data_IF_417843188408
#
_entry.id   IF_417843188408
#
_cell.length_a   1.000
_cell.length_b   1.000
_cell.length_c   1.000
_cell.angle_alpha   90.00
_cell.angle_beta   90.00
_cell.angle_gamma   90.00
#
_symmetry.space_group_name_H-M   'P 1'
#
loop_
_entity.id
_entity.type
_entity.pdbx_description
1 polymer ?
#
# COMPACT_ATOMS: atom_id res chain seq x y z
N UNK A 1 -4.42 3.19 -10.14
CA UNK A 1 -3.50 2.41 -9.17
C UNK A 1 -3.96 3.02 -8.00
N UNK A 2 -4.49 2.15 -7.01
CA UNK A 2 -4.40 2.30 -5.68
C UNK A 2 -3.17 2.82 -4.47
N UNK A 3 -2.83 4.05 -3.85
CA UNK A 3 -1.89 3.81 -2.87
C UNK A 3 -2.15 4.12 -1.60
N UNK A 4 -2.17 3.21 -0.67
CA UNK A 4 -2.53 3.43 0.62
C UNK A 4 -1.39 3.77 2.00
N UNK A 5 -1.09 5.25 1.48
CA UNK A 5 0.18 5.85 2.27
C UNK A 5 0.66 6.53 1.32
N UNK A 6 0.57 8.12 1.67
CA UNK A 6 1.37 9.60 0.92
C UNK A 6 2.70 9.33 1.74
N UNK A 7 3.58 8.92 2.37
CA UNK A 7 4.37 9.30 2.84
C UNK A 7 5.65 9.06 2.08
N UNK A 8 6.71 8.39 2.43
CA UNK A 8 8.23 8.54 1.27
C UNK A 8 8.14 6.91 0.22
N UNK A 9 7.64 6.18 0.81
CA UNK A 9 7.04 5.00 -0.44
C UNK A 9 6.41 5.74 -0.87
N UNK A 10 5.45 5.99 -0.36
CA UNK A 10 4.09 6.95 -1.64
C UNK A 10 3.93 7.70 -2.72
N UNK A 11 5.29 8.67 -1.74
CA UNK A 11 5.57 9.57 -2.96
C UNK A 11 6.72 9.03 -3.88
N UNK A 12 7.66 7.64 -3.35
CA UNK A 12 8.39 8.01 -4.65
C UNK A 12 8.43 6.89 -5.64
N UNK A 13 7.37 5.80 -5.11
CA UNK A 13 5.86 4.55 -5.39
C UNK A 13 5.54 5.91 -7.10
N UNK A 14 4.53 6.21 -6.47
CA UNK A 14 4.00 7.56 -7.35
C UNK A 14 4.56 8.20 -8.52
N UNK A 15 6.06 8.64 -7.98
CA UNK A 15 6.72 9.12 -9.48
C UNK A 15 7.21 8.03 -10.26
N UNK A 16 8.22 7.11 -9.67
CA UNK A 16 8.18 5.70 -10.74
C UNK A 16 7.12 5.50 -11.42
N UNK A 17 5.47 5.41 -11.24
CA UNK A 17 4.24 5.04 -12.02
C UNK A 17 4.47 5.87 -13.02
N UNK A 18 4.31 7.10 -12.80
CA UNK A 18 3.97 8.13 -13.88
C UNK A 18 5.28 8.22 -14.45
N UNK A 19 6.22 7.85 -14.43
CA UNK A 19 7.54 7.64 -15.28
C UNK A 19 6.90 6.54 -16.38
N UNK A 20 6.46 6.14 -15.89
CA UNK A 20 5.84 4.43 -16.81
C UNK A 20 4.85 4.47 -17.32
N UNK A 21 3.90 6.07 -17.71
CA UNK A 21 2.85 6.66 -18.41
C UNK A 21 1.35 6.12 -17.34
N UNK A 22 1.14 6.02 -16.34
CA UNK A 22 0.30 5.17 -15.49
C UNK A 22 -0.48 6.52 -15.36
N UNK A 23 -1.68 7.15 -15.56
CA UNK A 23 -2.05 7.88 -15.44
C UNK A 23 -3.54 8.20 -14.04
N UNK A 24 -4.22 7.56 -13.67
CA UNK A 24 -5.16 7.28 -12.62
C UNK A 24 -4.39 6.77 -11.44
N UNK A 25 -3.80 7.35 -10.50
CA UNK A 25 -3.47 7.60 -9.19
C UNK A 25 -4.38 7.70 -7.82
N UNK A 26 -4.35 7.05 -7.20
CA UNK A 26 -5.54 7.81 -5.81
C UNK A 26 -4.52 7.10 -4.99
N UNK A 27 -4.20 8.66 -3.79
CA UNK A 27 -3.66 8.77 -2.68
C UNK A 27 -4.63 8.36 -1.74
N UNK A 28 -4.18 7.34 -0.80
CA UNK A 28 -5.18 7.30 0.10
C UNK A 28 -4.17 7.64 1.53
N UNK A 29 -4.36 8.61 2.65
CA UNK A 29 -3.72 8.87 3.80
C UNK A 29 -4.48 9.88 4.73
N UNK A 30 -4.34 9.45 6.13
CA UNK A 30 -4.74 10.76 6.89
C UNK A 30 -3.82 11.35 7.51
N UNK A 31 -2.22 11.34 7.03
CA UNK A 31 -1.57 12.35 8.36
C UNK A 31 -1.81 13.52 7.27
N UNK A 32 -0.84 14.50 8.18
CA UNK A 32 -0.33 15.55 7.45
C UNK A 32 0.70 16.23 7.38
N UNK A 33 1.46 16.72 6.28
CA UNK A 33 2.88 17.18 6.39
C UNK A 33 3.38 17.77 7.69
N UNK A 34 4.53 17.63 7.38
CA UNK A 34 5.37 17.83 8.73
C UNK A 34 6.55 18.70 8.21
N UNK A 35 7.21 19.68 9.41
CA UNK A 35 8.51 19.93 8.18
C UNK A 35 10.04 19.43 8.18
N UNK A 36 9.93 18.15 8.69
CA UNK A 36 10.63 16.98 8.43
C UNK A 36 10.01 16.27 6.96
N UNK A 37 9.21 16.23 6.62
CA UNK A 37 9.02 15.36 5.39
C UNK A 37 9.14 15.98 4.73
N UNK A 38 9.35 17.01 4.22
CA UNK A 38 9.89 17.28 2.72
C UNK A 38 11.68 16.94 2.25
N UNK A 39 12.45 16.73 3.27
CA UNK A 39 13.36 16.29 3.23
C UNK A 39 13.48 14.86 2.33
N UNK A 40 12.60 14.00 2.47
CA UNK A 40 12.22 12.88 2.06
C UNK A 40 11.19 12.31 1.38
N UNK A 41 10.37 13.05 1.51
CA UNK A 41 8.50 12.89 0.44
C UNK A 41 8.65 13.75 -0.44
N UNK A 42 9.22 13.55 -1.79
CA UNK A 42 9.19 13.98 -2.88
C UNK A 42 8.35 14.68 -3.92
N UNK A 43 6.78 14.85 -3.02
CA UNK A 43 6.08 15.58 -3.41
C UNK A 43 5.59 16.79 -2.45
N UNK A 44 6.14 17.05 -1.32
CA UNK A 44 6.28 17.82 -0.18
C UNK A 44 7.00 18.76 -0.70
N UNK A 45 6.79 20.10 -0.35
CA UNK A 45 7.84 21.00 -0.37
C UNK A 45 7.89 21.79 1.12
N UNK A 46 8.42 22.82 1.35
CA UNK A 46 8.71 23.44 2.70
C UNK A 46 7.33 24.17 2.86
N UNK A 47 6.69 24.88 1.58
CA UNK A 47 5.84 25.79 1.86
C UNK A 47 4.52 25.30 2.48
N UNK A 48 4.31 23.49 1.56
CA UNK A 48 3.16 22.29 2.46
C UNK A 48 3.36 22.50 3.78
N UNK A 49 4.46 22.35 4.22
CA UNK A 49 4.57 21.76 5.39
C UNK A 49 4.33 23.10 6.42
N UNK A 50 4.79 24.02 5.88
CA UNK A 50 4.34 25.73 6.59
C UNK A 50 3.01 26.07 6.46
N UNK A 51 2.03 25.39 5.50
CA UNK A 51 0.51 25.73 5.09
C UNK A 51 -0.33 25.08 5.64
N UNK A 52 -1.54 25.70 5.44
CA UNK A 52 -2.83 25.59 6.53
C UNK A 52 -3.41 24.06 6.06
N UNK A 53 -3.49 23.88 5.28
CA UNK A 53 -4.22 22.99 4.24
C UNK A 53 -3.06 21.86 3.97
N UNK A 54 -2.78 20.52 4.62
CA UNK A 54 -1.39 19.83 5.12
C UNK A 54 -1.30 18.16 5.05
N UNK A 55 -2.57 18.02 4.18
CA UNK A 55 -3.10 16.72 4.10
C UNK A 55 -2.20 16.18 2.91
N UNK A 56 -1.88 14.92 3.51
CA UNK A 56 -0.80 14.19 2.44
C UNK A 56 -1.67 13.84 1.19
N UNK A 57 -2.75 13.17 1.63
CA UNK A 57 -3.28 12.72 0.32
C UNK A 57 -3.71 13.69 -0.70
N UNK A 58 -4.19 14.66 -0.17
CA UNK A 58 -4.42 15.53 -1.03
C UNK A 58 -3.14 16.40 -1.92
N UNK A 59 -2.28 16.80 -1.15
CA UNK A 59 -1.32 17.46 -1.60
C UNK A 59 -0.34 16.48 -2.86
N UNK A 60 -0.35 15.66 -2.03
CA UNK A 60 0.55 14.40 -2.79
C UNK A 60 -0.45 14.95 -4.37
N UNK A 61 -1.76 14.07 -4.31
CA UNK A 61 -3.11 14.12 -5.56
C UNK A 61 -2.37 15.64 -6.79
N UNK A 62 -2.81 17.04 -5.93
CA UNK A 62 -2.28 18.14 -6.20
C UNK A 62 -0.52 18.33 -7.01
N UNK A 63 0.11 17.78 -6.61
CA UNK A 63 1.41 17.94 -6.85
C UNK A 63 1.67 16.78 -8.18
N UNK A 64 1.07 15.85 -8.50
CA UNK A 64 1.23 14.47 -9.40
C UNK A 64 0.65 15.49 -10.91
N UNK A 65 -0.87 15.98 -10.09
CA UNK A 65 -1.35 16.76 -11.57
C UNK A 65 -0.15 18.56 -11.81
N UNK A 66 0.19 18.84 -10.86
CA UNK A 66 1.58 19.99 -11.31
C UNK A 66 2.48 19.48 -12.10
N UNK A 67 3.23 18.61 -11.83
CA UNK A 67 4.16 17.65 -12.60
C UNK A 67 3.63 17.60 -13.64
N UNK A 68 2.82 16.45 -14.13
CA UNK A 68 1.68 16.12 -15.51
C UNK A 68 0.46 16.35 -15.17
N UNK A 69 0.06 17.30 -16.41
CA UNK A 69 -1.55 17.69 -16.01
C UNK A 69 -2.51 16.73 -16.49
N UNK A 70 -1.90 15.86 -17.46
CA UNK A 70 -2.92 14.64 -17.91
C UNK A 70 -2.87 13.60 -16.86
N UNK A 71 -2.58 13.36 -16.06
CA UNK A 71 -2.83 12.62 -14.51
C UNK A 71 -3.77 13.03 -14.32
N UNK A 72 -4.79 11.93 -13.63
CA UNK A 72 -6.25 11.96 -12.97
C UNK A 72 -5.20 12.05 -11.77
N UNK A 73 -4.81 12.22 -11.05
CA UNK A 73 -4.78 11.84 -9.37
C UNK A 73 -5.89 12.52 -8.54
N UNK A 74 -6.14 11.67 -7.45
CA UNK A 74 -7.18 11.86 -6.45
C UNK A 74 -6.35 11.45 -4.83
N UNK A 75 -6.89 12.38 -3.99
CA UNK A 75 -6.33 12.67 -2.48
C UNK A 75 -7.81 12.14 -1.53
N UNK A 76 -7.55 11.01 -0.86
CA UNK A 76 -8.93 10.63 0.19
C UNK A 76 -8.05 11.17 0.96
N UNK A 77 -8.18 11.42 1.75
CA UNK A 77 -8.22 11.36 3.75
C UNK A 77 -8.65 10.79 4.49
N UNK A 78 -8.27 9.66 4.95
CA UNK A 78 -8.95 8.29 5.24
C UNK A 78 -7.49 7.62 5.77
N UNK A 79 -8.68 7.54 7.33
CA UNK A 79 -7.62 6.53 8.22
C UNK A 79 -8.17 4.89 7.97
N UNK A 80 -7.18 4.08 7.76
CA UNK A 80 -7.07 2.48 7.64
C UNK A 80 -7.72 1.86 9.35
N UNK A 81 -8.55 1.28 9.31
CA UNK A 81 -9.04 0.32 10.82
C UNK A 81 -8.37 -0.30 10.78
N UNK A 82 -7.81 -0.50 11.70
CA UNK A 82 -6.61 -1.13 12.55
C UNK A 82 -7.18 -1.92 13.50
N UNK A 83 -6.74 -3.42 13.02
CA UNK A 83 -7.14 -4.62 14.43
C UNK A 83 -6.80 -4.27 15.62
N UNK A 84 -7.65 -4.21 16.78
CA UNK A 84 -6.97 -4.08 18.05
C UNK A 84 -6.49 -2.56 18.58
N UNK A 85 -7.21 -1.92 17.75
CA UNK A 85 -7.07 -0.13 18.13
C UNK A 85 -7.84 0.44 18.92
N UNK A 86 -7.89 0.56 20.33
CA UNK A 86 -8.84 1.56 21.10
C UNK A 86 -9.49 2.65 20.02
N UNK A 87 -10.46 2.47 19.38
CA UNK A 87 -11.43 3.72 18.99
C UNK A 87 -11.30 5.00 20.37
N UNK A 88 -9.94 5.88 20.31
CA UNK A 88 -10.24 7.04 21.70
C UNK A 88 -11.70 7.76 21.57
N UNK A 89 -11.92 7.45 22.51
CA UNK A 89 -13.47 8.72 22.07
C UNK A 89 -14.76 7.70 23.65
N UNK A 90 -15.45 8.80 24.43
CA UNK A 90 -16.67 8.68 24.74
C UNK A 90 -17.97 8.62 24.22
N UNK A 91 -17.71 7.15 23.38
CA UNK A 91 -19.32 6.93 22.35
C UNK A 91 -19.68 5.89 22.89
N UNK A 92 -20.81 5.73 22.51
CA UNK A 92 -21.47 4.20 23.00
C UNK A 92 -20.80 3.13 21.84
N UNK A 93 -20.85 1.94 22.51
CA UNK A 93 -19.79 1.32 21.85
C UNK A 93 -21.24 0.72 20.53
N UNK A 94 -22.46 1.20 19.98
CA UNK A 94 -23.38 0.79 18.95
C UNK A 94 -22.76 1.70 17.57
N UNK A 95 -22.15 3.15 18.30
CA UNK A 95 -22.15 4.33 17.18
C UNK A 95 -20.46 4.38 17.34
N UNK A 96 -19.64 3.58 17.92
CA UNK A 96 -18.18 2.85 17.53
C UNK A 96 -18.58 1.95 15.98
N UNK A 97 -18.98 1.17 16.14
CA UNK A 97 -19.43 -0.02 15.34
C UNK A 97 -19.91 0.39 14.37
N UNK A 98 -20.50 1.02 13.96
CA UNK A 98 -20.81 2.30 12.79
C UNK A 98 -19.67 2.77 11.91
N UNK A 99 -18.83 3.56 13.20
CA UNK A 99 -18.30 3.91 12.00
C UNK A 99 -16.74 3.25 11.79
N UNK A 100 -16.70 1.78 12.50
CA UNK A 100 -15.85 0.92 12.25
C UNK A 100 -16.69 0.13 10.76
N UNK A 101 -17.67 0.12 10.78
CA UNK A 101 -18.48 -0.43 9.25
C UNK A 101 -18.11 0.60 8.13
N UNK A 102 -18.14 1.83 8.68
CA UNK A 102 -18.73 2.67 7.19
C UNK A 102 -17.27 2.84 6.76
N UNK A 103 -16.09 2.90 8.10
CA UNK A 103 -14.73 2.87 7.25
C UNK A 103 -14.44 1.46 6.30
N UNK A 104 -14.72 0.02 7.05
CA UNK A 104 -14.72 -0.50 5.93
C UNK A 104 -15.31 -1.28 5.23
N UNK A 105 -16.29 -0.64 5.03
CA UNK A 105 -17.33 -0.02 3.62
C UNK A 105 -16.17 0.31 2.47
N UNK A 106 -15.75 1.98 3.32
CA UNK A 106 -15.09 2.94 2.09
C UNK A 106 -13.93 2.28 1.72
N UNK A 107 -13.14 1.44 2.51
CA UNK A 107 -12.36 0.86 2.11
C UNK A 107 -12.16 -0.62 1.11
N UNK A 108 -13.26 -1.32 1.29
CA UNK A 108 -13.87 -1.93 0.14
C UNK A 108 -13.98 -1.37 -0.78
N UNK A 109 -14.79 -0.31 -1.15
CA UNK A 109 -15.24 0.72 -2.49
C UNK A 109 -13.33 1.13 -3.19
N UNK A 110 -12.90 1.86 -2.24
CA UNK A 110 -11.61 1.96 -2.73
C UNK A 110 -10.96 0.96 -3.77
N UNK A 111 -11.04 -0.44 -2.79
CA UNK A 111 -10.76 -1.23 -3.09
C UNK A 111 -10.87 -1.85 -4.86
N UNK A 112 -12.36 -2.12 -4.63
CA UNK A 112 -13.19 -2.73 -5.84
C UNK A 112 -13.01 -1.87 -7.10
N UNK A 113 -12.53 -0.14 -7.12
CA UNK A 113 -12.42 0.77 -7.91
C UNK A 113 -11.33 0.76 -8.62
N UNK A 114 -10.11 -0.25 -8.30
CA UNK A 114 -8.78 -0.06 -8.83
C UNK A 114 -8.66 -1.45 -9.11
N UNK A 115 -7.52 -1.11 -10.10
CA UNK A 115 -6.92 -2.64 -10.58
C UNK A 115 -5.58 -3.09 -9.66
N UNK A 116 -4.90 -2.27 -8.66
CA UNK A 116 -3.74 -2.37 -8.48
C UNK A 116 -3.38 -1.43 -6.95
N UNK A 117 -3.49 -3.08 -6.12
CA UNK A 117 -3.20 -1.87 -4.69
C UNK A 117 -1.82 -1.91 -4.16
N UNK A 118 -0.95 -0.54 -3.56
CA UNK A 118 -0.10 -0.16 -3.16
C UNK A 118 -0.46 -0.28 -1.69
N UNK A 119 0.29 -0.74 -1.01
CA UNK A 119 0.68 -0.90 1.09
C UNK A 119 1.88 -0.23 1.26
N UNK A 120 1.88 1.14 1.70
CA UNK A 120 2.99 1.54 1.35
C UNK A 120 3.32 2.69 3.06
N UNK A 121 2.50 2.20 4.01
CA UNK A 121 2.19 2.38 5.41
C UNK A 121 2.83 1.74 6.07
N UNK A 122 3.43 2.28 7.44
CA UNK A 122 4.76 2.38 7.86
C UNK A 122 4.19 1.04 9.11
N UNK A 123 3.38 0.76 9.77
CA UNK A 123 2.94 -0.11 10.30
C UNK A 123 2.59 -1.35 9.49
N UNK A 124 2.66 -2.76 10.86
CA UNK A 124 1.58 -3.75 10.51
C UNK A 124 0.47 -3.97 10.35
N UNK A 125 -0.19 -2.97 11.59
CA UNK A 125 -1.89 -2.91 11.46
C UNK A 125 -2.49 -2.40 10.43
N UNK A 126 -1.40 -1.62 9.95
CA UNK A 126 -2.53 -0.98 8.53
C UNK A 126 -2.46 -1.55 7.67
N UNK A 127 -1.77 -2.50 7.35
CA UNK A 127 -1.56 -3.80 6.04
C UNK A 127 -2.41 -4.06 6.55
N UNK A 128 -3.10 -5.29 7.52
CA UNK A 128 -3.24 -6.71 7.88
C UNK A 128 -5.44 -6.27 7.02
N UNK A 129 -6.32 -5.65 7.56
CA UNK A 129 -7.05 -5.59 6.56
C UNK A 129 -6.98 -5.40 5.37
N UNK A 130 -6.11 -4.01 5.26
CA UNK A 130 -6.39 -4.40 3.05
C UNK A 130 -5.42 -4.97 2.76
N UNK A 131 -4.67 -6.05 3.43
CA UNK A 131 -4.60 -7.09 2.66
C UNK A 131 -4.87 -8.08 2.24
N UNK A 132 -6.19 -8.63 3.83
CA UNK A 132 -7.21 -9.85 4.01
C UNK A 132 -8.34 -9.29 2.09
N UNK A 133 -8.39 -8.08 2.14
CA UNK A 133 -9.68 -7.30 1.33
C UNK A 133 -9.21 -7.37 0.16
N UNK A 134 -7.39 -7.55 -0.13
CA UNK A 134 -6.95 -7.54 -1.81
C UNK A 134 -7.06 -9.20 -2.04
N UNK A 135 -6.42 -10.28 -1.04
CA UNK A 135 -6.77 -11.48 -0.98
C UNK A 135 -8.04 -12.02 -1.66
N UNK A 136 -9.33 -11.71 -0.80
CA UNK A 136 -10.47 -12.25 -0.83
C UNK A 136 -11.13 -11.52 -2.37
N UNK A 137 -10.65 -10.06 -2.99
CA UNK A 137 -11.32 -9.73 -3.95
C UNK A 137 -10.49 -10.10 -5.44
N UNK A 138 -9.37 -10.86 -5.03
CA UNK A 138 -8.49 -11.58 -5.87
C UNK A 138 -7.67 -10.12 -6.68
N UNK A 139 -7.81 -8.76 -5.73
CA UNK A 139 -6.92 -7.99 -6.30
C UNK A 139 -5.34 -7.92 -5.90
N UNK A 140 -4.59 -7.53 -6.86
CA UNK A 140 -3.17 -7.60 -7.48
C UNK A 140 -2.39 -6.58 -6.34
N UNK A 141 -1.87 -7.05 -5.60
CA UNK A 141 -1.69 -5.94 -4.05
C UNK A 141 0.16 -6.39 -3.98
N UNK A 142 0.77 -5.07 -3.89
CA UNK A 142 2.44 -4.91 -3.59
C UNK A 142 2.35 -4.09 -2.13
N UNK A 143 3.04 -5.02 -1.60
CA UNK A 143 3.06 -4.45 -0.08
C UNK A 143 4.57 -4.08 0.03
N UNK A 144 5.12 -3.29 0.22
CA UNK A 144 6.44 -2.48 0.46
C UNK A 144 6.87 -2.16 1.85
N UNK A 145 7.47 -3.02 2.87
CA UNK A 145 8.22 -2.92 3.90
C UNK A 145 9.96 -2.13 3.64
N UNK A 146 10.13 -1.13 4.93
CA UNK A 146 11.00 -0.19 5.03
C UNK A 146 11.85 -0.52 6.48
N UNK A 147 12.93 -1.44 6.50
CA UNK A 147 13.60 -1.44 7.78
C UNK A 147 14.72 -0.45 8.10
N UNK A 148 15.43 -0.63 8.89
CA UNK A 148 16.68 0.55 9.00
C UNK A 148 17.34 0.93 7.72
N UNK A 149 18.21 -0.60 7.45
CA UNK A 149 18.93 -0.81 6.48
C UNK A 149 18.43 -1.82 5.54
N UNK A 150 17.70 -2.51 5.56
CA UNK A 150 16.64 -3.63 4.83
C UNK A 150 15.12 -3.43 3.92
N UNK A 151 14.54 -3.32 3.02
CA UNK A 151 13.39 -3.64 2.55
C UNK A 151 12.45 -5.15 2.42
N UNK A 152 11.54 -4.98 1.92
CA UNK A 152 10.86 -5.95 1.83
C UNK A 152 9.88 -5.72 0.66
N UNK A 153 9.17 -6.04 -0.45
CA UNK A 153 8.20 -6.39 -1.56
C UNK A 153 7.90 -7.61 -1.74
N UNK A 154 6.13 -7.74 -1.11
CA UNK A 154 5.75 -8.99 -1.99
C UNK A 154 4.58 -8.86 -2.51
N UNK A 155 3.97 -9.41 -3.27
CA UNK A 155 3.33 -9.23 -4.16
C UNK A 155 2.08 -10.42 -4.10
N UNK A 156 1.18 -10.05 -4.01
CA UNK A 156 -0.26 -10.92 -3.53
C UNK A 156 -1.34 -10.59 -3.92
N UNK A 157 -2.29 -11.23 -3.97
CA UNK A 157 -3.95 -11.02 -4.32
C UNK A 157 -3.67 -11.75 -5.59
N UNK A 158 -3.75 -11.24 -6.81
CA UNK A 158 -3.82 -11.78 -7.91
C UNK A 158 -2.78 -12.88 -7.97
N UNK A 159 -3.10 -14.39 -8.33
CA UNK A 159 -1.80 -15.20 -8.88
C UNK A 159 -1.72 -15.21 -10.40
N UNK A 160 -0.33 -15.58 -10.66
CA UNK A 160 0.25 -15.38 -12.36
C UNK A 160 -0.48 -16.21 -13.13
N UNK A 161 -1.38 -17.82 -12.57
CA UNK A 161 -2.87 -18.09 -13.50
C UNK A 161 -3.48 -17.49 -14.02
N UNK A 162 -3.82 -16.67 -13.20
CA UNK A 162 -5.57 -16.46 -12.98
C UNK A 162 -4.83 -15.12 -14.04
N UNK A 163 -3.97 -14.21 -13.40
CA UNK A 163 -3.65 -13.09 -14.34
C UNK A 163 -3.40 -13.84 -16.40
N UNK A 164 -2.84 -14.57 -16.09
CA UNK A 164 -2.23 -15.05 -17.64
C UNK A 164 -3.75 -15.76 -18.28
N UNK A 165 -4.84 -15.71 -17.25
CA UNK A 165 -6.44 -16.42 -18.21
C UNK A 165 -7.55 -15.36 -18.18
N UNK A 166 -7.04 -14.04 -16.69
CA UNK A 166 -7.99 -13.67 -17.16
C UNK A 166 -8.07 -11.76 -17.59
N UNK A 167 -6.99 -11.35 -16.98
CA UNK A 167 -6.15 -10.34 -16.62
C UNK A 167 -6.81 -9.33 -15.50
N UNK A 168 -6.33 -8.30 -15.30
CA UNK A 168 -6.85 -7.79 -14.52
C UNK A 168 -8.47 -7.24 -14.14
N UNK A 169 -9.28 -8.58 -14.45
CA UNK A 169 -10.60 -8.41 -14.48
C UNK A 169 -10.77 -8.41 -13.20
N UNK A 170 -12.09 -7.13 -12.74
CA UNK A 170 -12.49 -7.13 -11.86
C UNK A 170 -13.80 -8.26 -11.37
N UNK A 171 -13.32 -8.93 -10.48
CA UNK A 171 -13.99 -10.19 -9.74
C UNK A 171 -15.15 -9.39 -9.00
N UNK A 172 -16.11 -10.23 -8.34
CA UNK A 172 -17.55 -10.26 -7.40
C UNK A 172 -16.73 -8.86 -6.56
N UNK A 173 -17.86 -7.67 -6.18
CA UNK A 173 -17.56 -6.70 -5.43
C UNK A 173 -17.04 -7.56 -4.00
N UNK A 174 -16.60 -6.81 -3.29
CA UNK A 174 -15.96 -7.25 -1.89
C UNK A 174 -17.22 -7.00 -1.24
N UNK A 175 -18.04 -6.26 -1.16
CA UNK A 175 -19.54 -6.33 -0.33
C UNK A 175 -20.22 -7.85 -0.61
N UNK A 176 -20.44 -7.85 -2.16
CA UNK A 176 -20.75 -9.27 -1.76
C UNK A 176 -20.26 -10.35 -1.59
N UNK A 177 -18.85 -10.46 -1.61
CA UNK A 177 -17.96 -11.28 -0.66
C UNK A 177 -18.75 -11.51 0.48
N UNK A 178 -18.29 -10.00 1.06
CA UNK A 178 -18.31 -10.12 2.49
C UNK A 178 -19.76 -11.08 3.23
N UNK A 179 -20.67 -10.07 2.49
CA UNK A 179 -21.67 -10.66 2.85
C UNK A 179 -22.42 -11.92 3.01
N UNK A 180 -21.51 -12.83 2.42
CA UNK A 180 -21.59 -14.22 2.56
C UNK A 180 -23.17 -14.54 1.32
N UNK A 181 -23.73 -13.76 0.44
CA UNK A 181 -24.09 -14.37 -0.64
C UNK A 181 -23.99 -15.33 -1.67
N UNK A 182 -22.49 -15.20 -1.95
CA UNK A 182 -22.13 -15.78 -2.61
C UNK A 182 -21.21 -16.75 -2.07
N UNK A 183 -20.99 -18.01 -2.26
CA UNK A 183 -19.87 -18.73 -2.09
C UNK A 183 -19.14 -18.68 -2.33
N UNK A 184 -17.54 -18.51 -2.05
CA UNK A 184 -16.08 -18.66 -2.39
C UNK A 184 -15.56 -19.92 -2.54
N UNK A 185 -15.75 -19.75 -4.13
CA UNK A 185 -14.85 -21.05 -4.90
C UNK A 185 -13.92 -21.30 -3.98
N UNK A 186 -13.71 -22.94 -3.82
CA UNK A 186 -12.79 -22.75 -3.22
C UNK A 186 -12.28 -23.62 -4.84
N UNK A 187 -11.40 -22.55 -4.59
CA UNK A 187 -10.63 -22.90 -6.17
C UNK A 187 -9.26 -23.03 -6.09
N UNK A 188 -8.91 -24.63 -6.10
CA UNK A 188 -7.67 -25.74 -6.08
C UNK A 188 -6.40 -24.95 -6.42
N UNK A 189 -6.45 -23.76 -7.03
CA UNK A 189 -5.16 -23.00 -7.40
C UNK A 189 -4.11 -22.74 -6.44
N UNK A 190 -3.20 -23.23 -6.94
CA UNK A 190 -1.90 -22.41 -5.97
C UNK A 190 -2.04 -21.25 -5.65
N UNK A 191 -2.36 -20.81 -4.55
CA UNK A 191 -2.77 -18.88 -4.06
C UNK A 191 -0.86 -18.53 -4.00
N UNK A 192 -0.59 -17.43 -4.61
CA UNK A 192 0.29 -16.75 -3.59
C UNK A 192 0.72 -16.63 -2.13
N UNK A 193 1.42 -16.82 -2.15
CA UNK A 193 1.85 -16.62 -0.44
C UNK A 193 1.39 -14.95 -0.21
N UNK A 194 0.59 -14.92 1.18
CA UNK A 194 -0.03 -13.70 1.52
C UNK A 194 0.67 -12.78 2.78
N UNK A 195 0.93 -11.52 2.57
CA UNK A 195 1.36 -10.44 3.77
C UNK A 195 0.82 -11.82 4.78
N UNK A 196 0.04 -12.66 5.23
CA UNK A 196 -0.10 -13.39 6.61
C UNK A 196 1.04 -14.35 6.67
N UNK A 197 1.37 -14.66 5.92
CA UNK A 197 1.74 -16.04 5.36
C UNK A 197 3.66 -15.84 5.88
N UNK A 198 4.20 -14.51 6.17
CA UNK A 198 5.42 -14.25 6.28
C UNK A 198 5.54 -13.03 7.64
N UNK A 199 3.85 -12.80 8.10
CA UNK A 199 4.18 -12.19 8.98
C UNK A 199 3.59 -13.05 10.64
N UNK A 200 4.31 -13.90 11.37
CA UNK A 200 4.47 -14.50 11.96
C UNK A 200 3.70 -13.87 13.53
N UNK A 201 3.82 -11.92 13.41
CA UNK A 201 3.35 -12.30 14.73
C UNK A 201 1.81 -12.17 14.88
N UNK A 202 1.21 -12.08 16.28
CA UNK A 202 -0.11 -12.40 17.06
C UNK A 202 -0.08 -10.52 16.52
N UNK A 203 -1.37 -10.38 15.89
CA UNK A 203 -2.15 -8.73 16.14
C UNK A 203 -1.78 -8.19 17.31
N UNK A 204 -0.78 -7.20 17.75
CA UNK A 204 -0.31 -6.23 18.89
C UNK A 204 -0.85 -4.81 18.47
N UNK A 205 -1.13 -4.16 19.73
CA UNK A 205 -1.05 -2.71 19.62
C UNK A 205 0.44 -2.56 19.31
N UNK A 206 1.30 -2.28 18.58
CA UNK A 206 2.59 -1.57 18.30
C UNK A 206 2.53 -0.22 18.31
N UNK A 207 1.89 0.85 18.53
CA UNK A 207 1.84 2.08 18.62
C UNK A 207 2.23 2.31 20.24
N UNK A 208 2.03 1.52 21.11
CA UNK A 208 2.99 1.76 22.00
C UNK A 208 4.31 1.36 22.13
N UNK A 209 4.94 0.35 22.26
CA UNK A 209 5.97 0.06 21.75
C UNK A 209 6.35 -0.32 20.55
N UNK A 210 6.64 0.59 19.71
CA UNK A 210 7.19 0.65 18.43
C UNK A 210 8.83 0.29 18.15
N UNK A 211 9.21 -0.80 17.76
CA UNK A 211 10.43 -1.32 17.54
C UNK A 211 11.21 -0.84 16.45
N UNK A 212 12.38 -0.30 17.02
CA UNK A 212 13.01 0.88 16.04
C UNK A 212 13.27 0.79 14.90
N UNK A 213 12.72 -0.43 14.05
CA UNK A 213 11.99 -0.78 12.76
C UNK A 213 11.24 -0.14 12.06
N UNK A 214 10.00 -0.24 12.96
CA UNK A 214 9.10 0.73 12.30
C UNK A 214 9.33 2.51 12.45
N UNK A 215 10.00 3.16 12.59
CA UNK A 215 10.68 4.06 12.47
C UNK A 215 10.41 4.66 11.39
N UNK A 216 9.81 4.82 10.36
CA UNK A 216 10.09 5.66 8.77
C UNK A 216 11.53 6.66 9.00
N UNK A 217 12.27 7.50 10.05
CA UNK A 217 12.79 8.40 10.14
C UNK A 217 14.38 7.65 10.07
N UNK A 218 14.60 6.75 10.24
CA UNK A 218 15.83 6.02 10.44
C UNK A 218 16.34 5.17 9.24
N UNK A 219 14.74 4.77 8.41
CA UNK A 219 15.37 4.42 7.11
C UNK A 219 16.51 5.04 5.94
N UNK A 220 17.31 4.16 5.94
CA UNK A 220 18.44 4.94 4.64
C UNK A 220 17.57 5.36 3.77
N UNK A 221 17.58 6.71 3.02
CA UNK A 221 17.01 6.88 1.97
C UNK A 221 17.08 6.23 0.90
N UNK A 222 18.35 6.31 0.18
CA UNK A 222 18.60 5.07 -0.66
C UNK A 222 17.91 3.61 -1.18
N UNK A 223 17.06 3.43 0.39
CA UNK A 223 16.39 1.88 0.25
C UNK A 223 15.05 2.26 -0.26
N UNK A 224 14.66 3.56 0.22
CA UNK A 224 13.39 3.90 -0.17
C UNK A 224 13.37 4.14 -1.87
N UNK A 225 14.05 4.65 -2.51
CA UNK A 225 14.23 4.73 -3.77
C UNK A 225 14.44 3.59 -4.88
N UNK A 226 15.13 2.73 -4.09
CA UNK A 226 15.73 1.27 -4.63
C UNK A 226 14.65 0.46 -4.70
N UNK A 227 13.63 0.51 -2.97
CA UNK A 227 12.58 -0.73 -3.24
C UNK A 227 11.13 0.32 -3.93
N UNK A 228 10.75 1.18 -4.13
CA UNK A 228 9.91 1.25 -4.69
C UNK A 228 10.05 1.72 -6.27
N UNK A 229 11.56 1.83 -7.10
CA UNK A 229 11.74 1.54 -7.93
C UNK A 229 11.44 0.03 -8.35
N UNK A 230 12.52 -0.91 -7.65
CA UNK A 230 11.83 -2.17 -7.97
C UNK A 230 10.39 -2.66 -7.50
N UNK A 231 9.79 -2.24 -6.67
CA UNK A 231 8.30 -2.87 -7.14
C UNK A 231 7.46 -2.02 -8.20
N UNK A 232 7.90 -1.44 -8.54
CA UNK A 232 7.61 -0.57 -9.84
C UNK A 232 7.95 -1.59 -11.00
N UNK A 233 9.29 -1.73 -11.33
CA UNK A 233 9.38 -2.88 -12.17
C UNK A 233 8.85 -4.50 -12.03
N UNK A 234 8.56 -5.11 -10.68
CA UNK A 234 7.67 -5.88 -10.45
C UNK A 234 6.37 -5.80 -11.17
N UNK A 235 5.95 -4.94 -10.71
CA UNK A 235 4.64 -4.93 -11.29
C UNK A 235 4.36 -4.41 -12.71
N UNK A 236 5.10 -3.84 -13.33
CA UNK A 236 5.48 -3.30 -15.09
C UNK A 236 5.75 -4.88 -15.54
N UNK A 237 6.74 -5.71 -15.05
CA UNK A 237 7.15 -7.09 -15.43
C UNK A 237 6.01 -8.25 -15.54
N UNK A 238 5.40 -8.08 -14.39
CA UNK A 238 4.01 -8.77 -13.59
C UNK A 238 2.93 -8.50 -14.92
N UNK A 239 2.82 -7.44 -15.30
CA UNK A 239 1.74 -6.99 -16.28
C UNK A 239 2.21 -7.20 -17.69
N UNK A 240 3.39 -7.39 -18.30
CA UNK A 240 4.15 -7.67 -19.42
C UNK A 240 4.17 -8.91 -19.75
N UNK A 241 4.33 -9.68 -18.53
CA UNK A 241 4.57 -11.46 -19.16
C UNK A 241 3.25 -12.11 -19.37
N UNK A 242 2.27 -11.14 -19.30
CA UNK A 242 0.99 -11.98 -19.85
C UNK A 242 1.22 -13.83 -19.51
N UNK A 243 1.77 -14.24 -18.75
CA UNK A 243 1.55 -15.56 -18.29
C UNK A 243 2.37 -16.91 -18.83
N UNK A 244 3.43 -16.09 -19.94
CA UNK A 244 4.36 -16.86 -20.62
C UNK A 244 5.49 -17.38 -19.74
N UNK A 245 5.56 -18.90 -19.49
CA UNK A 245 6.29 -19.11 -18.92
C UNK A 245 8.42 -18.60 -19.03
N UNK A 246 8.18 -18.17 -20.17
CA UNK A 246 9.74 -17.86 -20.23
C UNK A 246 10.81 -16.82 -20.32
N UNK A 247 9.72 -16.07 -19.06
CA UNK A 247 10.44 -15.03 -18.77
C UNK A 247 10.57 -14.91 -17.13
N UNK A 248 11.44 -16.39 -16.58
CA UNK A 248 11.75 -16.21 -15.67
C UNK A 248 10.66 -16.38 -14.47
N UNK A 249 11.07 -16.83 -13.56
CA UNK A 249 9.74 -17.27 -12.53
C UNK A 249 9.11 -15.19 -12.03
N UNK A 250 8.28 -14.72 -12.00
CA UNK A 250 8.24 -13.09 -11.03
C UNK A 250 8.23 -13.45 -9.81
N UNK A 251 9.26 -12.98 -9.20
CA UNK A 251 8.92 -13.54 -7.17
C UNK A 251 7.81 -12.76 -7.12
N UNK A 252 7.76 -13.73 -5.76
CA UNK A 252 6.23 -12.85 -5.22
C UNK A 252 7.13 -12.15 -3.98
N UNK A 253 8.05 -12.33 -3.91
CA UNK A 253 8.75 -10.88 -2.49
C UNK A 253 10.66 -11.11 -3.15
N UNK A 254 10.74 -10.01 -2.71
CA UNK A 254 11.96 -9.73 -3.07
C UNK A 254 12.67 -8.99 -2.01
N UNK A 255 13.38 -9.46 -0.77
CA UNK A 255 14.45 -9.23 0.07
C UNK A 255 15.56 -8.79 -0.18
N UNK A 256 15.91 -7.57 0.64
CA UNK A 256 17.37 -6.91 0.29
C UNK A 256 17.85 -6.63 1.94
N UNK A 257 18.98 -7.46 2.08
CA UNK A 257 19.51 -6.54 3.64
C UNK A 257 20.78 -5.89 2.84
N UNK A 258 20.77 -4.81 3.03
CA UNK A 258 21.75 -3.73 2.91
C UNK A 258 23.17 -3.72 4.22
N UNK A 259 24.02 -5.50 4.19
CA UNK A 259 24.85 -5.06 5.40
C UNK A 259 26.09 -4.46 4.45
N UNK A 260 26.35 -2.58 4.70
CA UNK A 260 27.09 -1.85 4.48
C UNK A 260 27.90 -2.24 6.19
N UNK A 261 29.16 -2.95 5.83
CA UNK A 261 29.84 -3.06 6.52
C UNK A 261 31.05 -1.56 6.48
N UNK A 262 30.53 -0.42 7.11
CA UNK A 262 31.26 0.65 7.20
C UNK A 262 30.72 0.89 8.41
N UNK A 263 31.41 1.47 9.37
CA UNK A 263 31.33 2.70 10.54
C UNK A 263 31.64 4.03 9.42
N UNK A 264 30.81 4.67 9.36
CA UNK A 264 30.83 6.04 8.94
C UNK A 264 31.55 7.13 10.49
N UNK A 265 32.70 7.45 10.69
CA UNK A 265 33.26 7.67 11.53
C UNK A 265 32.66 9.24 11.51
#
# INVERSE_FOLDING_TARGET
>A
MLLIGAGTLGCAVARALVGWGVQNITFVDSGVVSPSNPTRQCLYSWKEAMGRNRMKATLAAEELKAINPAINSHGVVFEIPMPDHVVQGVMEKEEMERGVEEKVSRLCDLIDTHDVVFLLTDSRESRWLPSLLCCIARKLCINIALGGDSFLIQRYGLGTEVYAKEGLKQFKSLHTLLSGECPVEEDSMKRDSCYFCSDILSPTDTLTDREIDQLCTTTRIGLTYTASGLAVELLINFLHSKGEASLGVVPNQVMHEARLKGRFE
#
